data_IF_693590719782
#
_entry.id   IF_693590719782
#
_cell.length_a   1.000
_cell.length_b   1.000
_cell.length_c   1.000
_cell.angle_alpha   90.00
_cell.angle_beta   90.00
_cell.angle_gamma   90.00
#
_symmetry.space_group_name_H-M   'P 1'
#
loop_
_entity.id
_entity.type
_entity.pdbx_description
1 polymer ?
#
# COMPACT_ATOMS: atom_id res chain seq x y z
N UNK A 1 -6.34 -48.33 -60.00
CA UNK A 1 -6.01 -46.42 -60.73
C UNK A 1 -6.95 -45.75 -59.60
N UNK A 2 -8.26 -46.12 -60.08
CA UNK A 2 -9.43 -45.40 -60.19
C UNK A 2 -9.29 -45.15 -58.34
N UNK A 3 -9.51 -46.01 -57.19
CA UNK A 3 -9.37 -45.78 -55.88
C UNK A 3 -8.38 -45.13 -55.64
N UNK A 4 -7.04 -45.06 -55.80
CA UNK A 4 -5.63 -44.08 -55.43
C UNK A 4 -6.10 -42.51 -55.73
N UNK A 5 -6.52 -42.46 -57.41
CA UNK A 5 -7.35 -41.30 -57.63
C UNK A 5 -8.16 -40.15 -56.43
N UNK A 6 -9.46 -41.51 -56.42
CA UNK A 6 -10.28 -40.97 -54.94
C UNK A 6 -9.64 -40.24 -53.81
N UNK A 7 -8.78 -41.37 -53.19
CA UNK A 7 -8.48 -41.11 -52.06
C UNK A 7 -7.46 -40.03 -52.18
N UNK A 8 -6.35 -39.80 -52.93
CA UNK A 8 -5.65 -38.68 -53.19
C UNK A 8 -6.64 -37.08 -53.65
N UNK A 9 -7.29 -37.11 -54.29
CA UNK A 9 -8.99 -35.95 -54.40
C UNK A 9 -9.14 -35.79 -52.58
N UNK A 10 -9.18 -36.73 -51.95
CA UNK A 10 -10.09 -36.18 -50.82
C UNK A 10 -9.35 -35.74 -49.79
N UNK A 11 -7.69 -36.12 -50.01
CA UNK A 11 -6.56 -35.66 -49.11
C UNK A 11 -6.55 -34.53 -49.54
N UNK A 12 -6.03 -33.93 -50.58
CA UNK A 12 -5.63 -32.82 -51.40
C UNK A 12 -7.24 -31.75 -51.04
N UNK A 13 -8.48 -32.12 -50.71
CA UNK A 13 -9.57 -31.20 -49.87
C UNK A 13 -9.43 -30.93 -48.74
N UNK A 14 -9.13 -32.33 -48.04
CA UNK A 14 -8.60 -31.84 -46.65
C UNK A 14 -7.64 -30.35 -46.02
N UNK A 15 -6.61 -30.89 -47.24
CA UNK A 15 -5.60 -29.81 -47.16
C UNK A 15 -5.96 -28.32 -47.55
N UNK A 16 -6.66 -28.71 -48.49
CA UNK A 16 -7.33 -27.38 -49.19
C UNK A 16 -7.77 -26.45 -48.16
N UNK A 17 -9.21 -26.99 -47.26
CA UNK A 17 -9.98 -26.54 -45.97
C UNK A 17 -9.10 -26.44 -44.96
N UNK A 18 -8.25 -27.32 -44.49
CA UNK A 18 -7.05 -26.66 -43.12
C UNK A 18 -6.39 -25.14 -43.49
N UNK A 19 -5.97 -25.56 -44.77
CA UNK A 19 -4.93 -23.88 -45.09
C UNK A 19 -6.16 -22.90 -45.30
N UNK A 20 -7.26 -23.39 -45.50
CA UNK A 20 -7.89 -21.37 -45.57
C UNK A 20 -8.68 -20.79 -44.14
N UNK A 21 -8.26 -22.23 -43.40
CA UNK A 21 -9.07 -22.38 -41.98
C UNK A 21 -7.93 -21.88 -41.11
N UNK A 22 -7.11 -21.89 -41.34
CA UNK A 22 -5.64 -21.45 -40.82
C UNK A 22 -5.54 -19.98 -41.01
N UNK A 23 -5.34 -19.59 -42.75
CA UNK A 23 -5.75 -18.42 -43.04
C UNK A 23 -6.61 -17.47 -42.85
N UNK A 24 -7.90 -17.76 -42.68
CA UNK A 24 -8.86 -16.89 -42.02
C UNK A 24 -8.65 -17.19 -40.56
N UNK A 25 -8.19 -17.88 -39.52
CA UNK A 25 -7.50 -17.30 -38.04
C UNK A 25 -6.43 -16.49 -38.07
N UNK A 26 -5.64 -16.49 -39.13
CA UNK A 26 -4.39 -15.62 -38.70
C UNK A 26 -4.94 -14.06 -39.36
N UNK A 27 -5.87 -14.03 -39.94
CA UNK A 27 -6.82 -12.78 -40.48
C UNK A 27 -7.47 -12.03 -39.32
N UNK A 28 -7.83 -12.82 -38.86
CA UNK A 28 -8.38 -12.33 -37.12
C UNK A 28 -7.79 -11.85 -36.73
N UNK A 29 -6.81 -12.84 -36.32
CA UNK A 29 -5.67 -12.33 -35.30
C UNK A 29 -4.69 -11.31 -35.37
N UNK A 30 -4.84 -10.84 -36.66
CA UNK A 30 -3.91 -9.91 -37.60
C UNK A 30 -5.20 -8.85 -36.94
N UNK A 31 -6.12 -8.43 -37.73
CA UNK A 31 -7.36 -7.70 -37.27
C UNK A 31 -7.19 -7.29 -36.16
N UNK A 32 -7.61 -8.15 -35.38
CA UNK A 32 -7.66 -8.06 -33.54
C UNK A 32 -6.27 -7.64 -33.08
N UNK A 33 -4.83 -7.75 -33.84
CA UNK A 33 -4.01 -6.83 -33.06
C UNK A 33 -3.87 -5.64 -33.51
N UNK A 34 -4.05 -5.64 -34.57
CA UNK A 34 -4.10 -3.54 -35.38
C UNK A 34 -5.10 -3.10 -34.53
N UNK A 35 -6.46 -3.32 -34.15
CA UNK A 35 -7.57 -2.86 -33.39
C UNK A 35 -6.91 -2.54 -31.90
N UNK A 36 -6.37 -3.61 -31.29
CA UNK A 36 -5.47 -2.96 -29.84
C UNK A 36 -4.54 -2.07 -30.34
N UNK A 37 -3.58 -2.04 -30.97
CA UNK A 37 -2.26 -1.29 -31.73
C UNK A 37 -3.39 0.29 -31.88
N UNK A 38 -4.13 0.22 -32.69
CA UNK A 38 -4.71 1.31 -32.86
C UNK A 38 -5.67 1.97 -31.36
N UNK A 39 -6.62 1.40 -30.12
CA UNK A 39 -7.05 2.21 -29.23
C UNK A 39 -5.50 2.31 -28.10
N UNK A 40 -4.49 1.71 -28.39
CA UNK A 40 -3.21 2.25 -27.86
C UNK A 40 -2.89 3.14 -27.86
N UNK A 41 -3.04 3.44 -29.51
CA UNK A 41 -2.02 5.12 -30.04
C UNK A 41 -3.31 6.03 -29.62
N UNK A 42 -4.89 5.85 -29.42
CA UNK A 42 -5.67 7.00 -28.87
C UNK A 42 -5.29 7.04 -27.62
N UNK A 43 -5.28 6.48 -26.71
CA UNK A 43 -5.03 6.43 -25.26
C UNK A 43 -3.59 7.27 -25.06
N UNK A 44 -2.43 6.75 -25.74
CA UNK A 44 -1.17 7.66 -25.84
C UNK A 44 -1.41 9.30 -26.15
N UNK A 45 -2.08 9.49 -27.28
CA UNK A 45 -2.34 10.74 -27.93
C UNK A 45 -3.45 11.89 -26.58
N UNK A 46 -4.39 11.01 -26.02
CA UNK A 46 -5.17 11.18 -25.15
C UNK A 46 -4.63 11.79 -24.14
N UNK A 47 -3.25 11.12 -23.32
CA UNK A 47 -2.17 11.17 -22.29
C UNK A 47 -1.61 12.86 -22.51
N UNK A 48 -1.18 12.83 -23.96
CA UNK A 48 -0.20 13.76 -24.23
C UNK A 48 -1.44 15.09 -24.33
N UNK A 49 -2.27 14.92 -24.63
CA UNK A 49 -3.11 16.10 -24.62
C UNK A 49 -3.62 16.48 -23.07
N UNK A 50 -4.16 15.75 -22.54
CA UNK A 50 -4.09 15.71 -20.42
C UNK A 50 -3.07 16.63 -20.36
N UNK A 51 -1.78 16.08 -20.48
CA UNK A 51 -0.24 16.95 -19.91
C UNK A 51 -0.35 17.92 -20.45
N UNK A 52 -0.55 18.51 -21.71
CA UNK A 52 -0.53 19.60 -22.45
C UNK A 52 -1.61 20.74 -21.77
N UNK A 53 -2.91 20.11 -21.18
CA UNK A 53 -3.92 20.85 -20.85
C UNK A 53 -3.42 21.64 -19.84
N UNK A 54 -3.19 20.32 -18.65
CA UNK A 54 -2.37 20.56 -17.32
C UNK A 54 -1.48 21.32 -17.47
N UNK A 55 -0.45 21.36 -18.57
CA UNK A 55 0.94 22.41 -18.26
C UNK A 55 0.28 23.78 -19.13
N UNK A 56 -0.54 24.10 -19.35
CA UNK A 56 -1.52 25.22 -19.99
C UNK A 56 -1.51 25.58 -18.58
N UNK A 57 -2.30 25.13 -17.59
CA UNK A 57 -3.13 25.59 -16.47
C UNK A 57 -2.30 26.51 -15.54
N UNK A 58 -2.59 27.68 -15.54
CA UNK A 58 -1.51 28.82 -14.14
C UNK A 58 -1.37 27.70 -13.15
N UNK A 59 -0.40 27.28 -12.57
CA UNK A 59 -0.11 27.04 -11.18
C UNK A 59 -0.78 28.32 -10.45
N UNK A 60 -1.59 27.82 -9.73
CA UNK A 60 -1.96 28.59 -8.30
C UNK A 60 -0.76 29.23 -7.66
N UNK A 61 -1.12 30.43 -7.61
CA UNK A 61 -0.01 31.36 -6.79
C UNK A 61 0.10 31.64 -5.88
N UNK A 62 1.46 30.62 -5.58
CA UNK A 62 1.63 30.34 -4.26
C UNK A 62 1.60 31.80 -3.62
N UNK A 63 0.05 31.13 -2.25
CA UNK A 63 -0.64 32.03 -1.96
C UNK A 63 0.25 33.05 -0.48
N UNK A 64 0.68 33.98 -1.05
CA UNK A 64 0.76 35.52 0.15
C UNK A 64 -0.23 34.71 0.94
N UNK A 65 0.32 34.83 2.49
CA UNK A 65 -0.41 34.93 3.39
C UNK A 65 -2.00 35.55 3.89
N UNK A 66 -2.81 35.32 2.70
CA UNK A 66 -4.06 36.32 3.17
C UNK A 66 -5.09 35.60 4.34
N UNK A 67 -5.49 36.68 5.34
CA UNK A 67 -6.38 35.92 6.25
C UNK A 67 -7.49 34.86 5.88
N UNK A 68 -7.43 33.74 5.75
CA UNK A 68 -8.18 33.09 5.08
C UNK A 68 -9.78 33.31 6.28
N UNK A 69 -10.84 33.71 5.71
CA UNK A 69 -12.50 33.50 6.39
C UNK A 69 -12.83 32.69 6.09
N UNK A 70 -12.88 31.60 6.82
CA UNK A 70 -13.96 30.33 6.59
C UNK A 70 -13.38 29.33 7.79
N UNK A 71 -14.17 28.35 7.95
CA UNK A 71 -14.48 27.37 9.13
C UNK A 71 -13.49 25.81 8.42
N UNK A 72 -12.83 25.72 7.90
CA UNK A 72 -11.83 24.92 7.21
C UNK A 72 -11.25 24.01 8.76
N UNK A 73 -11.60 23.02 8.90
CA UNK A 73 -10.54 22.13 10.14
C UNK A 73 -9.48 22.01 8.71
N UNK A 74 -8.07 21.87 9.26
CA UNK A 74 -7.00 21.92 8.69
C UNK A 74 -6.88 20.55 9.14
N UNK A 75 -6.79 19.64 8.84
CA UNK A 75 -6.11 18.36 8.91
C UNK A 75 -4.66 18.06 9.13
N UNK A 76 -4.25 18.90 10.50
CA UNK A 76 -2.72 18.87 10.95
C UNK A 76 -2.16 17.55 10.53
N UNK A 77 -1.56 17.24 9.63
CA UNK A 77 -0.46 16.13 9.57
C UNK A 77 0.35 16.04 10.60
N UNK A 78 -0.25 15.06 11.72
CA UNK A 78 1.03 14.97 12.41
C UNK A 78 2.12 14.37 12.32
N UNK A 79 2.78 14.92 12.48
CA UNK A 79 4.21 13.45 12.52
C UNK A 79 4.24 12.63 13.47
N UNK A 80 5.04 11.53 13.26
CA UNK A 80 4.86 9.97 14.12
C UNK A 80 5.67 10.41 15.48
N UNK A 81 5.01 10.05 16.26
CA UNK A 81 5.33 10.37 17.58
C UNK A 81 7.01 9.45 17.80
N UNK A 82 8.02 10.40 18.36
CA UNK A 82 9.28 10.12 18.41
C UNK A 82 9.76 9.14 19.88
N UNK A 83 10.97 8.90 20.31
CA UNK A 83 11.23 8.55 21.18
C UNK A 83 11.54 9.41 22.21
N UNK A 84 12.22 11.29 21.97
CA UNK A 84 12.09 11.84 22.25
C UNK A 84 10.54 12.54 22.84
N UNK A 85 9.86 12.70 21.85
CA UNK A 85 7.95 12.45 22.01
C UNK A 85 7.48 11.86 23.46
N UNK A 86 8.00 10.89 23.45
CA UNK A 86 7.68 9.76 24.62
C UNK A 86 8.39 10.16 26.01
N UNK A 87 9.90 10.78 25.79
CA UNK A 87 10.30 11.22 26.92
C UNK A 87 9.93 12.81 27.32
N UNK A 88 9.40 13.09 26.68
CA UNK A 88 8.41 14.57 27.22
C UNK A 88 7.05 14.56 27.35
N UNK A 89 6.56 13.44 27.23
CA UNK A 89 5.37 13.56 27.49
C UNK A 89 5.04 12.66 28.93
N UNK A 90 5.67 11.60 29.21
CA UNK A 90 6.04 10.28 30.02
C UNK A 90 7.09 10.68 31.18
N UNK A 91 8.02 11.18 30.57
CA UNK A 91 9.23 11.19 32.07
C UNK A 91 9.23 12.47 32.07
N UNK A 92 8.78 14.34 31.38
CA UNK A 92 8.88 15.11 31.83
C UNK A 92 7.94 15.81 32.55
N UNK A 93 6.45 15.49 31.32
CA UNK A 93 5.13 15.91 32.13
C UNK A 93 4.53 14.93 33.69
N UNK A 94 4.55 15.64 34.49
CA UNK A 94 3.71 15.24 36.19
C UNK A 94 2.56 13.97 35.49
N UNK A 95 1.82 14.24 34.80
CA UNK A 95 0.34 13.62 34.16
C UNK A 95 0.68 12.72 33.65
N UNK A 96 1.85 12.68 32.65
CA UNK A 96 2.50 11.35 31.64
C UNK A 96 2.62 10.27 32.53
N UNK A 97 3.50 11.23 33.95
CA UNK A 97 4.34 9.69 34.56
C UNK A 97 3.29 9.31 35.46
N UNK A 98 1.68 9.84 35.96
CA UNK A 98 0.74 9.31 36.72
C UNK A 98 -0.20 8.23 35.61
N UNK A 99 -0.23 8.79 34.34
CA UNK A 99 -1.04 7.76 33.56
C UNK A 99 -0.15 6.43 33.41
N UNK A 100 1.24 6.77 33.12
CA UNK A 100 2.02 5.22 32.85
C UNK A 100 2.37 4.64 33.87
N UNK A 101 2.48 5.32 35.17
CA UNK A 101 2.71 4.23 36.42
C UNK A 101 0.97 3.83 36.27
N UNK A 102 -0.04 4.33 36.25
CA UNK A 102 -1.88 3.88 36.12
C UNK A 102 -1.87 2.43 35.22
N UNK A 103 -1.16 2.53 34.01
CA UNK A 103 -0.76 1.50 32.65
C UNK A 103 -0.09 0.50 33.20
N UNK A 104 0.99 0.89 33.90
CA UNK A 104 1.77 -0.31 34.57
C UNK A 104 0.73 -1.25 35.54
N UNK A 105 0.23 -0.77 36.73
CA UNK A 105 -0.64 -1.16 37.23
C UNK A 105 -1.95 -2.06 36.97
N UNK A 106 -2.50 -1.68 35.53
CA UNK A 106 -3.49 -2.27 34.71
C UNK A 106 -2.86 -3.35 34.20
N UNK A 107 -2.08 -3.21 33.27
CA UNK A 107 -1.55 -3.74 32.39
C UNK A 107 -0.57 -4.94 32.54
N UNK A 108 0.49 -4.66 33.33
CA UNK A 108 1.68 -5.31 33.88
C UNK A 108 1.75 -5.97 35.50
N UNK A 109 0.42 -6.81 35.20
CA UNK A 109 0.20 -8.12 35.99
C UNK A 109 0.77 -9.36 35.81
N UNK A 110 0.34 -10.19 36.40
CA UNK A 110 1.37 -11.60 36.39
C UNK A 110 0.82 -12.19 35.03
N UNK A 111 2.16 -11.99 34.55
CA UNK A 111 1.84 -12.73 32.70
C UNK A 111 1.48 -13.92 32.82
N UNK A 112 1.77 -14.97 33.76
CA UNK A 112 1.69 -16.33 33.28
C UNK A 112 0.47 -16.47 33.79
N UNK A 113 -0.50 -17.25 33.54
CA UNK A 113 -1.85 -18.10 34.24
C UNK A 113 -1.88 -19.86 34.48
N UNK A 114 -2.34 -19.99 35.41
CA UNK A 114 -2.13 -21.43 35.82
C UNK A 114 -2.82 -22.62 34.28
N UNK A 115 -2.66 -23.29 34.41
CA UNK A 115 -2.92 -23.64 32.76
C UNK A 115 -4.68 -25.12 32.68
N UNK A 116 -4.85 -24.92 33.91
CA UNK A 116 -5.96 -26.08 34.01
C UNK A 116 -7.56 -25.42 33.33
N UNK A 117 -7.41 -24.29 32.57
CA UNK A 117 -8.72 -23.83 31.79
C UNK A 117 -7.96 -23.08 30.69
N UNK A 118 -6.97 -23.49 30.05
CA UNK A 118 -6.71 -22.62 28.74
C UNK A 118 -5.53 -21.39 29.30
N UNK A 119 -4.65 -21.18 30.17
CA UNK A 119 -3.95 -20.33 30.60
C UNK A 119 -3.08 -19.89 29.68
N UNK A 120 -2.69 -20.67 28.34
CA UNK A 120 -1.94 -20.38 27.37
C UNK A 120 -2.22 -19.16 26.58
N UNK A 121 -3.58 -19.16 26.28
CA UNK A 121 -4.11 -17.95 25.87
C UNK A 121 -4.25 -16.82 26.26
N UNK A 122 -4.36 -16.73 27.56
CA UNK A 122 -4.55 -15.45 28.77
C UNK A 122 -3.19 -14.99 28.69
N UNK A 123 -2.19 -16.17 28.59
CA UNK A 123 -0.61 -15.52 29.03
C UNK A 123 -0.31 -14.90 27.78
N UNK A 124 -0.48 -14.92 26.57
CA UNK A 124 -0.52 -14.76 25.24
C UNK A 124 -1.25 -13.37 25.62
N UNK A 125 -2.34 -13.07 25.70
CA UNK A 125 -2.87 -11.83 26.06
C UNK A 125 -2.05 -10.91 26.91
N UNK A 126 -1.89 -11.31 28.18
CA UNK A 126 -0.95 -10.17 28.96
C UNK A 126 0.24 -10.07 28.37
N UNK A 127 1.04 -10.34 27.96
CA UNK A 127 2.39 -10.65 27.22
C UNK A 127 2.31 -9.77 26.19
N UNK A 128 0.74 -9.59 25.52
CA UNK A 128 0.87 -9.00 24.76
C UNK A 128 0.05 -7.22 25.31
N UNK A 129 -0.36 -6.87 25.93
CA UNK A 129 -0.62 -6.30 26.79
C UNK A 129 0.59 -5.28 27.37
N UNK A 130 1.51 -6.39 28.20
CA UNK A 130 2.90 -5.92 28.52
C UNK A 130 3.61 -5.00 27.65
N UNK A 131 3.89 -5.30 26.93
CA UNK A 131 4.54 -5.20 25.51
C UNK A 131 4.40 -4.08 24.67
N UNK A 132 3.48 -3.15 25.53
CA UNK A 132 2.71 -1.76 25.00
C UNK A 132 3.84 -1.45 25.48
N UNK A 133 3.76 -1.20 26.85
CA UNK A 133 4.36 -0.48 28.56
C UNK A 133 5.72 -0.83 28.05
N UNK A 134 6.17 -1.69 27.48
CA UNK A 134 7.99 -2.16 27.53
C UNK A 134 8.28 -1.23 26.60
N UNK A 135 7.66 -1.47 24.96
CA UNK A 135 7.84 -0.10 23.97
C UNK A 135 7.66 1.85 24.51
N UNK A 136 6.63 1.71 25.24
CA UNK A 136 6.77 3.42 25.95
C UNK A 136 7.99 3.41 26.86
N UNK A 137 8.64 2.61 27.78
CA UNK A 137 9.67 2.48 28.89
C UNK A 137 10.79 2.82 27.78
N UNK A 138 11.16 1.43 26.64
CA UNK A 138 11.92 1.54 26.21
C UNK A 138 12.71 2.58 24.82
N UNK A 139 11.54 3.37 24.56
CA UNK A 139 11.55 4.74 23.94
C UNK A 139 11.74 5.54 24.87
N UNK A 140 11.58 5.68 26.07
CA UNK A 140 11.89 6.86 26.98
C UNK A 140 13.61 6.63 27.48
N UNK A 141 13.91 5.72 27.93
CA UNK A 141 15.14 5.20 27.82
C UNK A 141 15.99 4.99 26.68
N UNK A 142 15.65 5.24 25.50
CA UNK A 142 16.24 5.47 23.96
C UNK A 142 16.22 6.98 24.21
N UNK A 143 15.72 8.01 24.29
CA UNK A 143 16.03 9.20 24.31
C UNK A 143 16.95 9.66 25.44
N UNK A 144 17.14 8.52 26.46
CA UNK A 144 17.82 9.19 27.74
C UNK A 144 19.33 8.16 27.32
N UNK A 145 19.35 8.29 26.62
CA UNK A 145 20.44 7.40 26.07
C UNK A 145 21.41 8.86 25.63
N UNK A 146 22.91 8.82 26.39
CA UNK A 146 23.73 10.24 25.47
C UNK A 146 23.87 10.18 23.98
N UNK A 147 24.02 8.62 23.85
CA UNK A 147 24.26 8.80 22.28
C UNK A 147 23.36 8.77 21.13
N UNK A 148 22.03 8.71 21.35
CA UNK A 148 20.71 9.04 21.01
C UNK A 148 20.60 10.31 19.89
N UNK A 149 20.85 10.42 18.89
CA UNK A 149 20.09 11.00 17.58
C UNK A 149 19.02 11.30 17.39
N UNK A 150 17.85 12.02 17.01
CA UNK A 150 17.04 11.81 16.60
C UNK A 150 17.07 12.14 15.28
N UNK A 151 17.04 11.17 14.30
CA UNK A 151 16.99 10.93 12.90
C UNK A 151 15.46 11.82 12.48
N UNK A 152 15.52 12.88 12.30
CA UNK A 152 14.60 13.82 11.26
C UNK A 152 14.51 12.63 10.54
N UNK A 153 13.61 11.66 10.26
CA UNK A 153 12.95 11.66 8.88
C UNK A 153 11.90 12.44 7.94
N UNK A 154 11.95 13.48 7.42
CA UNK A 154 11.84 14.31 6.61
C UNK A 154 10.74 13.37 5.46
#
# INVERSE_FOLDING_TARGET
>A
MILIIAVLAILLLIACVGLHVLNEGVKESHDVAENYRRDWLKGLDKCRELEAELSERPLPAQPEEEPEQGNFVRTRTLKRATPETYRNVFDMDLNGQRVLEHLTMVFCKEAFVSNDKGGERETCHRLGQQSVINFIVNSINQANNPNYKEEVND
#
